data_IF_778847817771
#
_entry.id   IF_778847817771
#
_cell.length_a   1.000
_cell.length_b   1.000
_cell.length_c   1.000
_cell.angle_alpha   90.00
_cell.angle_beta   90.00
_cell.angle_gamma   90.00
#
_symmetry.space_group_name_H-M   'P 1'
#
loop_
_entity.id
_entity.type
_entity.pdbx_description
1 polymer ?
#
# COMPACT_ATOMS: atom_id res chain seq x y z
N UNK A 1 30.39 -10.14 -62.33
CA UNK A 1 31.28 -11.24 -61.40
C UNK A 1 31.45 -9.76 -60.49
N UNK A 2 31.56 -9.96 -59.40
CA UNK A 2 31.64 -8.68 -58.00
C UNK A 2 30.63 -8.04 -57.78
N UNK A 3 29.62 -7.39 -56.60
CA UNK A 3 29.68 -8.56 -55.35
C UNK A 3 29.08 -8.19 -54.37
N UNK A 4 28.00 -8.70 -53.92
CA UNK A 4 26.44 -8.89 -53.07
C UNK A 4 28.15 -8.81 -51.63
N UNK A 5 28.00 -7.47 -50.89
CA UNK A 5 28.35 -7.60 -50.08
C UNK A 5 27.81 -6.11 -48.89
N UNK A 6 26.70 -5.93 -48.33
CA UNK A 6 26.37 -5.03 -47.64
C UNK A 6 24.75 -5.30 -46.51
N UNK A 7 24.52 -6.14 -46.04
CA UNK A 7 24.22 -6.49 -44.89
C UNK A 7 24.14 -7.15 -44.00
N UNK A 8 24.59 -7.14 -42.87
CA UNK A 8 25.03 -7.91 -41.70
C UNK A 8 25.52 -7.20 -41.14
N UNK A 9 25.59 -6.29 -40.14
CA UNK A 9 26.05 -6.17 -38.93
C UNK A 9 25.26 -5.01 -37.89
N UNK A 10 24.78 -5.72 -36.75
CA UNK A 10 23.98 -5.00 -35.79
C UNK A 10 22.50 -5.33 -35.36
N UNK A 11 22.71 -6.63 -35.05
CA UNK A 11 21.61 -6.87 -34.36
C UNK A 11 22.39 -8.24 -33.16
N UNK A 12 23.51 -7.97 -32.34
CA UNK A 12 23.96 -8.23 -31.30
C UNK A 12 23.33 -7.72 -30.05
N UNK A 13 22.12 -7.95 -30.09
CA UNK A 13 21.25 -7.88 -28.33
C UNK A 13 21.78 -8.67 -27.65
N UNK A 14 22.55 -8.46 -26.58
CA UNK A 14 23.25 -9.01 -25.32
C UNK A 14 22.09 -9.33 -24.82
N UNK A 15 21.36 -10.81 -25.06
CA UNK A 15 20.28 -11.55 -23.83
C UNK A 15 21.19 -11.38 -23.00
N UNK A 16 21.28 -10.45 -21.55
CA UNK A 16 21.58 -10.52 -20.41
C UNK A 16 21.06 -11.95 -19.94
N UNK A 17 22.27 -13.21 -19.66
CA UNK A 17 21.57 -14.34 -19.12
C UNK A 17 21.23 -14.42 -17.89
N UNK A 18 20.25 -14.16 -17.78
CA UNK A 18 19.66 -14.14 -15.85
C UNK A 18 20.72 -15.58 -15.51
N UNK A 19 21.14 -15.77 -14.79
CA UNK A 19 21.70 -17.03 -14.57
C UNK A 19 20.72 -17.13 -13.53
N UNK A 20 20.12 -18.89 -13.60
CA UNK A 20 19.09 -18.90 -12.21
C UNK A 20 19.92 -18.94 -11.07
N UNK A 21 19.76 -17.69 -10.70
CA UNK A 21 20.27 -17.71 -9.54
C UNK A 21 19.13 -18.53 -8.42
N UNK A 22 19.85 -19.86 -7.93
CA UNK A 22 18.96 -20.69 -7.14
C UNK A 22 19.10 -20.18 -5.82
N UNK A 23 17.81 -20.28 -4.76
CA UNK A 23 17.66 -19.90 -3.63
C UNK A 23 18.96 -20.56 -2.51
N UNK A 24 19.94 -21.57 -2.60
CA UNK A 24 20.94 -22.03 -1.91
C UNK A 24 22.16 -20.87 -1.81
N UNK A 25 22.29 -20.06 -3.06
CA UNK A 25 23.29 -19.37 -3.13
C UNK A 25 23.00 -17.89 -2.78
N UNK A 26 22.09 -17.49 -2.46
CA UNK A 26 21.47 -16.24 -1.83
C UNK A 26 21.89 -16.19 -0.14
N UNK A 27 21.16 -17.40 0.31
CA UNK A 27 21.35 -17.89 1.43
C UNK A 27 22.67 -18.14 2.47
N UNK A 28 23.55 -18.44 1.49
CA UNK A 28 24.99 -18.29 2.37
C UNK A 28 25.53 -16.94 2.74
N UNK A 29 25.59 -16.25 1.75
CA UNK A 29 25.40 -14.69 1.52
C UNK A 29 25.36 -13.76 3.09
N UNK A 30 23.66 -14.44 3.48
CA UNK A 30 23.06 -13.58 4.64
C UNK A 30 23.22 -14.40 5.64
N UNK A 31 23.63 -15.62 6.00
CA UNK A 31 24.21 -16.00 6.88
C UNK A 31 25.44 -15.39 7.43
N UNK A 32 26.35 -15.06 6.55
CA UNK A 32 27.62 -14.07 7.02
C UNK A 32 27.59 -12.91 7.89
N UNK A 33 26.24 -12.57 7.71
CA UNK A 33 26.28 -11.22 8.63
C UNK A 33 25.38 -11.65 9.56
N UNK A 34 24.88 -13.11 10.10
CA UNK A 34 24.13 -13.14 11.13
C UNK A 34 22.47 -13.05 11.17
N UNK A 35 22.53 -12.95 10.18
CA UNK A 35 20.53 -12.93 9.48
C UNK A 35 20.17 -14.29 9.75
N UNK A 36 19.22 -15.16 10.12
CA UNK A 36 18.84 -15.77 10.15
C UNK A 36 16.93 -15.51 9.21
N UNK A 37 16.72 -15.97 8.15
CA UNK A 37 15.47 -15.84 7.27
C UNK A 37 14.56 -16.47 7.65
N UNK A 38 13.63 -15.99 8.32
CA UNK A 38 12.32 -16.75 8.90
C UNK A 38 11.48 -17.78 7.69
N UNK A 39 11.22 -19.24 8.14
CA UNK A 39 10.60 -19.82 6.84
C UNK A 39 9.14 -19.18 6.97
N UNK A 40 8.53 -18.45 7.74
CA UNK A 40 7.37 -17.94 6.99
C UNK A 40 7.22 -16.24 7.48
N UNK A 41 6.78 -15.52 5.95
CA UNK A 41 6.61 -14.08 6.14
C UNK A 41 5.71 -13.96 6.70
N UNK A 42 5.54 -12.95 7.74
CA UNK A 42 3.98 -12.35 8.15
C UNK A 42 3.20 -10.77 7.34
N UNK A 43 2.42 -11.34 6.63
CA UNK A 43 1.57 -10.68 5.91
C UNK A 43 0.36 -9.91 7.49
N UNK A 44 0.04 -8.61 6.52
CA UNK A 44 -0.87 -7.62 7.28
C UNK A 44 -1.61 -7.20 6.65
N UNK A 45 -2.84 -7.51 6.37
CA UNK A 45 -3.38 -6.96 5.15
C UNK A 45 -3.96 -5.40 6.26
N UNK A 46 -3.59 -4.51 5.30
CA UNK A 46 -3.98 -2.80 5.64
C UNK A 46 -5.25 -2.95 5.17
N UNK A 47 -6.33 -3.87 6.10
CA UNK A 47 -7.79 -2.90 5.33
C UNK A 47 -8.25 -1.37 6.36
N UNK A 48 -8.78 -0.63 5.41
CA UNK A 48 -9.05 0.62 5.51
C UNK A 48 -9.73 0.91 6.98
N UNK A 49 -8.75 2.00 7.40
CA UNK A 49 -9.39 2.38 9.11
C UNK A 49 -9.07 1.64 10.23
N UNK A 50 -8.02 0.08 10.11
CA UNK A 50 -7.97 -0.33 11.34
C UNK A 50 -6.58 -0.06 11.69
N UNK A 51 -5.60 1.33 11.35
CA UNK A 51 -4.60 1.30 11.83
C UNK A 51 -3.06 0.89 11.10
N UNK A 52 -3.18 0.69 10.31
CA UNK A 52 -2.32 -0.26 9.43
C UNK A 52 -1.33 0.51 9.26
N UNK A 53 -1.64 1.78 8.60
CA UNK A 53 -0.34 2.98 8.26
C UNK A 53 0.38 3.25 9.57
N UNK A 54 0.07 3.32 10.28
CA UNK A 54 0.93 3.61 11.88
C UNK A 54 1.36 2.36 12.30
N UNK A 55 0.58 1.03 12.18
CA UNK A 55 1.25 0.07 12.47
C UNK A 55 2.56 -0.40 11.41
N UNK A 56 2.64 -0.14 10.76
CA UNK A 56 3.39 -0.54 9.29
C UNK A 56 5.10 0.72 9.59
N UNK A 57 4.76 2.43 9.93
CA UNK A 57 5.80 2.87 9.74
C UNK A 57 6.08 2.54 11.15
N UNK A 58 5.67 2.09 12.44
CA UNK A 58 6.01 1.75 13.61
C UNK A 58 7.15 0.55 13.72
N UNK A 59 6.68 -0.56 12.79
CA UNK A 59 7.36 -1.46 12.50
C UNK A 59 9.09 -1.30 11.61
N UNK A 60 8.51 -0.64 10.56
CA UNK A 60 9.02 -0.02 9.48
C UNK A 60 10.54 0.90 10.47
N UNK A 61 9.92 1.45 11.58
CA UNK A 61 10.90 2.61 12.29
C UNK A 61 12.35 1.60 12.69
N UNK A 62 11.95 0.32 13.65
CA UNK A 62 12.73 -0.23 14.49
C UNK A 62 12.82 -1.93 14.21
N UNK A 63 12.28 -2.59 13.05
CA UNK A 63 12.67 -3.12 12.72
C UNK A 63 13.03 -4.05 11.09
N UNK A 64 14.16 -4.82 10.91
CA UNK A 64 14.76 -4.93 9.60
C UNK A 64 13.32 -5.52 8.89
N UNK A 65 14.09 -5.23 7.12
CA UNK A 65 13.11 -6.11 6.44
C UNK A 65 11.44 -6.08 6.59
N UNK A 66 10.98 -5.29 6.83
CA UNK A 66 9.71 -4.75 7.08
C UNK A 66 8.94 -4.04 5.79
N UNK A 67 7.88 -4.40 4.82
CA UNK A 67 7.75 -4.02 3.92
C UNK A 67 6.37 -3.19 3.66
N UNK A 68 6.11 -2.30 3.00
CA UNK A 68 4.70 -2.28 3.11
C UNK A 68 4.85 -0.25 2.82
N UNK A 69 3.66 -0.07 2.17
CA UNK A 69 2.72 1.12 1.26
C UNK A 69 3.23 2.10 2.16
N UNK A 70 3.06 1.94 3.40
CA UNK A 70 3.48 3.25 4.44
C UNK A 70 5.09 2.91 5.44
N UNK A 71 5.75 2.57 4.74
CA UNK A 71 7.25 2.56 5.15
C UNK A 71 7.77 1.09 4.93
N UNK A 72 9.04 1.71 4.60
CA UNK A 72 10.13 0.47 4.08
C UNK A 72 11.06 0.51 4.84
N UNK A 73 11.63 -0.85 5.42
CA UNK A 73 12.71 -0.42 7.14
C UNK A 73 13.93 0.36 5.95
N UNK A 74 13.80 -0.09 4.92
CA UNK A 74 15.28 0.88 4.05
C UNK A 74 15.31 2.41 4.07
N UNK A 75 14.74 2.71 4.14
CA UNK A 75 14.02 4.54 4.29
C UNK A 75 13.02 5.04 5.13
N UNK A 76 12.57 4.17 6.07
CA UNK A 76 11.86 4.67 6.90
C UNK A 76 12.27 5.76 8.05
N UNK A 77 13.43 5.37 8.23
CA UNK A 77 13.99 6.53 9.01
C UNK A 77 14.27 8.05 8.21
N UNK A 78 14.60 8.23 7.63
CA UNK A 78 14.96 9.24 6.71
C UNK A 78 13.82 10.18 6.42
N UNK A 79 12.66 9.29 6.37
CA UNK A 79 11.50 9.60 6.00
C UNK A 79 10.94 10.63 7.52
N UNK A 80 11.03 9.32 8.75
CA UNK A 80 10.34 10.02 9.95
C UNK A 80 11.26 11.58 10.21
N UNK A 81 12.13 11.14 10.18
CA UNK A 81 13.65 12.17 10.52
C UNK A 81 13.10 13.67 9.72
N UNK A 82 12.44 14.06 8.65
CA UNK A 82 12.22 14.69 7.86
C UNK A 82 10.65 15.00 8.50
N UNK A 83 10.23 14.17 8.84
CA UNK A 83 8.09 14.19 9.67
C UNK A 83 8.73 14.98 10.88
N UNK A 84 9.67 14.68 11.80
CA UNK A 84 9.84 15.38 13.06
C UNK A 84 10.54 16.72 12.87
N UNK A 85 11.18 17.51 11.80
CA UNK A 85 11.54 18.21 11.74
C UNK A 85 11.21 19.31 11.16
N UNK A 86 9.27 19.03 10.81
CA UNK A 86 8.60 20.15 9.87
C UNK A 86 6.97 20.21 10.79
N UNK A 87 6.77 21.46 10.73
CA UNK A 87 5.01 21.55 11.29
C UNK A 87 4.07 21.57 9.98
N UNK A 88 4.89 21.16 8.53
CA UNK A 88 3.81 20.89 7.64
C UNK A 88 4.44 19.63 6.94
N UNK A 89 4.17 18.56 7.57
CA UNK A 89 4.59 17.58 7.15
C UNK A 89 3.81 17.23 6.02
N UNK A 90 2.99 17.72 5.24
CA UNK A 90 2.09 17.66 3.45
C UNK A 90 3.49 18.52 2.66
N UNK A 91 4.14 19.11 3.12
CA UNK A 91 5.24 20.09 2.49
C UNK A 91 6.49 18.81 2.09
N UNK A 92 6.55 17.80 2.92
CA UNK A 92 7.79 17.03 3.14
C UNK A 92 7.67 16.10 1.99
N UNK A 93 8.20 16.60 0.32
CA UNK A 93 8.23 15.83 -0.56
C UNK A 93 9.56 14.70 -0.46
N UNK A 94 8.70 13.08 -0.26
CA UNK A 94 9.51 12.28 -0.44
C UNK A 94 10.70 12.02 -1.51
N UNK A 95 11.72 11.57 -1.25
CA UNK A 95 12.97 11.63 -2.15
C UNK A 95 12.73 10.86 -2.91
N UNK A 96 11.61 9.86 -2.84
CA UNK A 96 11.38 9.13 -4.31
C UNK A 96 10.78 9.92 -5.32
N UNK A 97 9.85 10.44 -4.48
CA UNK A 97 8.89 11.40 -5.69
C UNK A 97 9.81 12.31 -6.31
N UNK A 98 11.13 13.37 -5.76
CA UNK A 98 12.03 13.75 -6.35
C UNK A 98 12.26 13.32 -7.35
N UNK A 99 13.28 12.05 -7.01
CA UNK A 99 13.61 10.81 -7.97
C UNK A 99 12.84 10.51 -9.44
N UNK A 100 11.53 10.43 -8.59
CA UNK A 100 10.18 10.05 -9.82
C UNK A 100 10.62 11.64 -10.97
N UNK A 101 9.90 12.61 -10.38
CA UNK A 101 9.76 14.10 -10.90
C UNK A 101 11.57 14.39 -11.38
N UNK A 102 12.29 14.09 -11.35
CA UNK A 102 13.92 13.63 -12.12
C UNK A 102 13.58 12.73 -12.85
N UNK A 103 13.02 11.64 -13.14
CA UNK A 103 13.08 11.01 -14.31
C UNK A 103 12.08 10.81 -14.89
N UNK A 104 11.07 11.57 -14.73
CA UNK A 104 9.61 11.68 -15.49
C UNK A 104 10.28 12.99 -16.61
N UNK A 105 10.91 14.05 -16.06
CA UNK A 105 11.46 15.23 -16.14
C UNK A 105 12.58 15.13 -17.28
N UNK A 106 13.73 13.73 -17.48
CA UNK A 106 14.31 13.42 -17.83
C UNK A 106 13.88 12.75 -19.33
N UNK A 107 12.87 11.93 -18.82
CA UNK A 107 11.64 11.21 -20.16
C UNK A 107 11.52 12.01 -21.13
N UNK A 108 10.33 13.68 -20.47
CA UNK A 108 9.81 14.75 -21.16
C UNK A 108 11.15 15.07 -22.25
N UNK A 109 12.02 15.14 -21.52
CA UNK A 109 13.17 16.07 -22.09
C UNK A 109 13.68 15.24 -23.07
N UNK A 110 13.81 13.75 -23.08
CA UNK A 110 14.04 13.21 -24.46
C UNK A 110 12.74 12.83 -25.35
N UNK A 111 12.05 12.88 -25.15
CA UNK A 111 10.76 13.20 -25.84
C UNK A 111 10.61 14.00 -26.71
N UNK A 112 11.07 15.39 -26.24
CA UNK A 112 10.98 16.55 -26.93
C UNK A 112 12.03 16.83 -27.75
N UNK A 113 13.24 16.11 -27.55
CA UNK A 113 14.23 16.09 -28.07
C UNK A 113 14.02 15.39 -29.63
N UNK A 114 13.68 14.18 -29.27
CA UNK A 114 13.24 13.31 -30.31
C UNK A 114 11.80 13.88 -31.57
N UNK A 115 11.12 14.74 -30.56
CA UNK A 115 10.18 15.41 -31.80
C UNK A 115 10.51 16.67 -32.28
N UNK A 116 11.68 17.21 -31.73
CA UNK A 116 12.34 18.19 -32.80
C UNK A 116 13.69 17.63 -33.67
N UNK A 117 13.97 16.74 -33.03
CA UNK A 117 15.05 15.68 -34.31
C UNK A 117 13.91 15.06 -35.64
N UNK A 118 12.55 14.85 -35.22
CA UNK A 118 11.64 14.63 -36.22
C UNK A 118 10.63 15.66 -37.34
N UNK A 119 11.18 16.83 -36.03
CA UNK A 119 10.12 18.32 -37.17
C UNK A 119 11.25 18.98 -38.18
N UNK A 120 12.84 19.10 -37.86
CA UNK A 120 14.07 19.05 -38.61
C UNK A 120 13.82 18.18 -39.94
N UNK A 121 12.98 17.26 -39.84
CA UNK A 121 12.51 16.57 -41.17
C UNK A 121 11.21 17.30 -42.06
N UNK A 122 10.74 17.59 -40.91
CA UNK A 122 8.77 17.97 -41.65
C UNK A 122 8.56 19.52 -41.96
N UNK A 123 9.78 20.66 -41.38
CA UNK A 123 9.26 22.24 -42.01
C UNK A 123 9.54 22.72 -43.34
N UNK A 124 8.77 22.24 -43.95
CA UNK A 124 8.73 22.92 -45.55
C UNK A 124 6.88 23.24 -45.43
N UNK A 125 6.33 22.49 -44.33
CA UNK A 125 4.55 22.73 -44.49
C UNK A 125 4.58 23.85 -42.83
N UNK A 126 3.85 25.15 -43.32
CA UNK A 126 3.16 26.04 -42.56
C UNK A 126 1.97 25.34 -41.75
N UNK A 127 2.35 25.54 -40.25
CA UNK A 127 1.41 25.06 -39.35
C UNK A 127 0.66 26.73 -38.95
N UNK A 128 -1.00 26.27 -39.11
CA UNK A 128 -1.84 27.08 -38.38
C UNK A 128 -2.03 27.68 -36.93
N UNK A 129 -2.32 28.20 -36.23
CA UNK A 129 -2.01 29.63 -35.28
C UNK A 129 -3.03 29.07 -34.28
N UNK A 130 -3.42 27.85 -34.09
CA UNK A 130 -5.06 27.88 -33.33
C UNK A 130 -4.78 27.04 -32.08
N UNK A 131 -3.44 26.38 -31.75
CA UNK A 131 -2.72 25.75 -30.31
C UNK A 131 -2.87 25.96 -29.40
N UNK A 132 -2.47 27.24 -29.04
CA UNK A 132 -2.00 28.16 -27.77
C UNK A 132 -3.36 28.05 -26.44
N UNK A 133 -4.73 27.96 -26.67
CA UNK A 133 -5.79 27.60 -25.78
C UNK A 133 -5.93 26.80 -25.20
N UNK A 134 -5.66 25.18 -25.81
CA UNK A 134 -5.50 24.50 -25.06
C UNK A 134 -4.31 23.57 -24.17
N UNK A 135 -3.87 24.83 -23.87
CA UNK A 135 -2.31 24.44 -22.84
C UNK A 135 -2.76 24.40 -21.18
N UNK A 136 -3.17 26.02 -21.09
CA UNK A 136 -3.85 26.67 -20.13
C UNK A 136 -4.88 25.46 -19.55
N UNK A 137 -5.59 25.23 -20.00
CA UNK A 137 -7.07 24.09 -19.33
C UNK A 137 -5.74 22.45 -18.36
N UNK A 138 -4.69 21.75 -19.27
CA UNK A 138 -3.93 20.84 -18.55
C UNK A 138 -3.48 21.67 -17.56
N UNK A 139 -2.73 22.70 -17.52
CA UNK A 139 -1.71 22.92 -16.26
C UNK A 139 -2.58 22.91 -15.06
N UNK A 140 -4.37 23.96 -14.96
CA UNK A 140 -5.13 23.69 -13.86
C UNK A 140 -4.93 22.63 -13.30
N UNK A 141 -5.54 21.21 -14.33
CA UNK A 141 -5.73 19.61 -13.60
C UNK A 141 -4.47 19.15 -13.15
N UNK A 142 -3.14 19.26 -13.36
CA UNK A 142 -1.80 19.02 -13.45
C UNK A 142 -1.89 19.64 -11.70
N UNK A 143 -2.23 20.45 -11.29
CA UNK A 143 -2.01 21.18 -10.38
C UNK A 143 -2.93 20.91 -8.68
N UNK A 144 -4.32 20.68 -9.39
CA UNK A 144 -5.49 19.96 -8.65
C UNK A 144 -5.28 18.67 -7.93
N UNK A 145 -4.20 17.83 -9.26
CA UNK A 145 -4.05 16.39 -8.58
C UNK A 145 -2.57 16.42 -7.54
N UNK A 146 -1.67 17.35 -7.84
CA UNK A 146 -0.74 17.40 -6.89
C UNK A 146 -1.10 17.83 -5.44
N UNK A 147 -2.13 18.75 -5.30
CA UNK A 147 -2.57 19.33 -3.39
C UNK A 147 -3.22 17.70 -3.33
N UNK A 148 -3.99 16.48 -3.98
CA UNK A 148 -4.29 15.91 -3.35
C UNK A 148 -3.62 14.59 -2.71
N UNK A 149 -2.40 14.45 -3.65
CA UNK A 149 -1.30 13.76 -2.99
C UNK A 149 -0.85 14.26 -2.06
N UNK A 150 -0.48 15.06 -1.52
CA UNK A 150 0.04 16.11 -0.45
C UNK A 150 -0.53 15.60 0.95
N UNK A 151 -1.85 15.29 0.71
CA UNK A 151 -2.29 15.32 1.79
C UNK A 151 -2.68 13.60 2.69
N UNK A 152 -1.90 12.74 1.79
CA UNK A 152 -1.80 11.41 2.20
C UNK A 152 -0.27 11.00 2.22
N UNK A 153 0.33 11.84 2.11
CA UNK A 153 1.74 11.09 1.63
C UNK A 153 2.77 11.14 3.29
N UNK A 154 2.05 10.14 4.10
CA UNK A 154 2.43 9.46 5.16
C UNK A 154 3.81 8.51 4.77
N UNK A 155 4.78 8.90 4.16
CA UNK A 155 5.93 8.28 3.85
C UNK A 155 5.65 6.96 2.85
N UNK A 156 4.40 7.15 2.19
CA UNK A 156 4.14 6.49 1.10
C UNK A 156 5.56 6.01 0.18
N UNK A 157 5.14 4.67 0.26
CA UNK A 157 6.56 4.05 -0.83
C UNK A 157 5.46 4.07 -2.01
N UNK A 158 5.51 4.41 -3.05
CA UNK A 158 4.85 4.57 -4.21
C UNK A 158 4.78 3.25 -4.70
N UNK A 159 3.42 2.26 -5.16
CA UNK A 159 2.72 1.14 -5.17
C UNK A 159 4.60 0.47 -6.63
N UNK A 160 4.72 1.22 -7.46
CA UNK A 160 5.38 0.79 -8.89
C UNK A 160 6.86 0.35 -7.87
N UNK A 161 7.46 1.20 -7.06
CA UNK A 161 8.52 1.07 -6.37
C UNK A 161 8.70 0.12 -5.15
N UNK A 162 7.66 -0.19 -4.73
CA UNK A 162 7.77 -1.92 -4.16
C UNK A 162 7.55 -2.99 -4.91
N UNK A 163 6.98 -2.83 -5.94
CA UNK A 163 6.99 -3.87 -7.34
C UNK A 163 8.27 -3.47 -7.89
N UNK A 164 8.95 -3.03 -7.53
CA UNK A 164 10.53 -3.19 -8.62
C UNK A 164 11.39 -3.38 -7.57
N UNK A 165 11.36 -2.87 -6.53
CA UNK A 165 11.92 -3.36 -4.98
C UNK A 165 11.97 -4.79 -4.74
N UNK A 166 10.28 -5.45 -5.07
CA UNK A 166 10.31 -7.01 -4.97
C UNK A 166 9.87 -6.93 -3.61
N UNK A 167 9.88 -7.94 -2.71
CA UNK A 167 9.19 -8.38 -1.80
C UNK A 167 9.97 -9.43 -0.99
N UNK A 168 11.19 -10.23 -1.94
CA UNK A 168 11.94 -11.12 -1.80
C UNK A 168 12.62 -11.11 -0.40
N UNK A 169 12.97 -10.09 0.30
CA UNK A 169 14.13 -9.84 1.22
C UNK A 169 13.11 -9.21 2.12
N UNK A 170 11.51 -9.37 2.86
CA UNK A 170 10.92 -9.12 3.32
C UNK A 170 10.43 -10.18 4.53
N UNK A 171 10.81 -10.24 6.04
CA UNK A 171 9.99 -10.84 6.90
C UNK A 171 8.54 -10.64 7.14
N UNK A 172 8.38 -9.15 6.86
CA UNK A 172 6.98 -8.85 7.24
C UNK A 172 6.23 -7.67 5.83
N UNK A 173 5.31 -7.78 5.58
CA UNK A 173 4.94 -6.82 4.47
C UNK A 173 2.91 -6.58 5.13
N UNK A 174 3.30 -4.91 4.27
CA UNK A 174 1.97 -4.60 4.87
C UNK A 174 1.06 -3.77 3.87
N UNK A 175 0.47 -3.49 2.90
CA UNK A 175 0.55 -3.73 2.14
C UNK A 175 -1.29 -2.46 1.89
N UNK A 176 -1.53 -2.11 1.26
CA UNK A 176 -2.82 -0.53 1.29
C UNK A 176 -3.08 -1.43 -0.38
N UNK A 177 -3.18 -2.53 -1.08
CA UNK A 177 -3.44 -3.05 -2.15
C UNK A 177 -4.77 -3.92 -2.40
N UNK A 178 -5.65 -4.21 -3.43
CA UNK A 178 -6.89 -4.99 -3.48
C UNK A 178 -6.11 -6.59 -2.79
N UNK A 179 -7.12 -7.40 -3.01
CA UNK A 179 -6.72 -8.65 -2.20
C UNK A 179 -6.63 -9.85 -3.57
N UNK A 180 -5.78 -8.96 -4.49
CA UNK A 180 -5.76 -9.70 -5.49
C UNK A 180 -4.19 -9.76 -5.53
N UNK A 181 -3.31 -8.71 -5.16
CA UNK A 181 -2.23 -8.35 -4.27
C UNK A 181 -1.86 -10.02 -3.65
N UNK A 182 -2.25 -10.20 -2.42
CA UNK A 182 -2.10 -11.06 -1.64
C UNK A 182 -2.22 -12.52 -2.60
N UNK A 183 -3.34 -12.95 -2.73
CA UNK A 183 -3.36 -13.67 -3.79
C UNK A 183 -1.96 -14.05 -5.40
N UNK A 184 -1.67 -13.25 -5.83
CA UNK A 184 -0.68 -13.24 -6.69
C UNK A 184 1.03 -13.10 -5.72
N UNK A 185 1.09 -13.20 -4.54
CA UNK A 185 2.15 -12.73 -3.45
C UNK A 185 3.05 -13.46 -3.80
N UNK A 186 2.52 -14.83 -3.47
CA UNK A 186 3.24 -16.26 -3.34
C UNK A 186 4.26 -16.80 -4.05
N UNK A 187 3.48 -16.57 -5.36
CA UNK A 187 4.28 -16.76 -6.94
C UNK A 187 5.56 -16.37 -6.79
N UNK A 188 5.67 -14.82 -6.56
CA UNK A 188 6.64 -14.14 -6.38
C UNK A 188 7.39 -14.25 -5.35
N UNK A 189 7.33 -14.39 -4.49
CA UNK A 189 8.48 -15.34 -3.42
C UNK A 189 8.58 -16.53 -3.16
N UNK A 190 8.30 -17.34 -4.62
CA UNK A 190 8.82 -18.99 -4.91
C UNK A 190 7.90 -19.87 -4.31
N UNK A 191 7.05 -19.54 -3.86
CA UNK A 191 5.88 -20.14 -3.08
C UNK A 191 6.37 -20.44 -1.83
N UNK A 192 7.50 -19.52 -1.11
CA UNK A 192 7.46 -19.17 0.60
C UNK A 192 6.36 -18.45 1.19
N UNK A 193 5.77 -19.89 2.11
CA UNK A 193 4.65 -19.67 3.62
C UNK A 193 4.14 -18.30 3.85
N UNK A 194 3.06 -17.70 3.66
CA UNK A 194 2.46 -16.42 4.33
C UNK A 194 1.74 -16.60 5.24
N UNK A 195 1.85 -15.82 6.34
CA UNK A 195 1.05 -15.69 7.33
C UNK A 195 0.17 -14.56 7.27
N UNK A 196 -0.89 -14.55 6.67
CA UNK A 196 -1.49 -12.99 6.34
C UNK A 196 -2.53 -12.42 7.26
N UNK A 197 -2.15 -11.47 8.80
CA UNK A 197 -2.90 -11.68 9.47
C UNK A 197 -4.17 -9.85 8.64
N UNK A 198 -5.19 -10.55 9.21
CA UNK A 198 -6.07 -9.46 9.17
C UNK A 198 -7.04 -8.88 10.16
N UNK A 199 -6.86 -7.36 10.44
CA UNK A 199 -7.49 -7.12 11.66
C UNK A 199 -8.65 -7.20 11.56
N UNK A 200 -9.19 -7.14 12.42
CA UNK A 200 -10.92 -7.39 12.62
C UNK A 200 -11.54 -5.89 13.75
N UNK A 201 -12.54 -5.32 13.48
CA UNK A 201 -12.89 -3.91 14.19
C UNK A 201 -14.46 -4.44 14.06
N UNK A 202 -14.84 -3.95 15.26
CA UNK A 202 -16.67 -4.10 15.28
C UNK A 202 -17.05 -3.37 14.48
N UNK A 203 -18.29 -3.75 13.73
CA UNK A 203 -18.84 -3.32 12.12
C UNK A 203 -18.98 -2.07 12.14
N UNK A 204 -19.80 -1.52 13.16
CA UNK A 204 -20.53 -0.36 12.82
C UNK A 204 -19.47 1.01 13.15
N UNK A 205 -18.66 0.71 14.46
CA UNK A 205 -18.01 1.76 14.52
C UNK A 205 -16.51 1.50 13.61
N UNK A 206 -16.32 0.68 12.70
CA UNK A 206 -15.86 0.53 11.47
C UNK A 206 -16.60 1.67 10.31
N UNK A 207 -17.49 1.22 10.23
CA UNK A 207 -18.32 1.82 8.89
C UNK A 207 -18.31 3.20 9.57
N UNK A 208 -18.50 3.84 10.60
CA UNK A 208 -18.87 5.57 11.56
C UNK A 208 -17.21 5.56 10.87
N UNK A 209 -16.44 4.89 11.24
CA UNK A 209 -14.90 5.59 11.17
C UNK A 209 -14.67 5.85 8.81
N UNK A 210 -15.40 5.20 8.44
CA UNK A 210 -15.66 5.26 6.93
C UNK A 210 -16.53 6.22 6.82
N UNK A 211 -17.28 6.57 7.27
CA UNK A 211 -18.25 7.83 6.84
C UNK A 211 -17.75 9.05 7.30
N UNK A 212 -16.86 9.21 8.80
CA UNK A 212 -15.99 10.18 9.38
C UNK A 212 -14.80 10.63 7.93
N UNK A 213 -14.29 9.29 7.68
CA UNK A 213 -13.61 9.73 6.38
C UNK A 213 -13.75 10.47 5.05
N UNK A 214 -15.29 9.71 4.82
CA UNK A 214 -15.42 10.47 3.62
C UNK A 214 -16.50 12.28 3.84
N UNK A 215 -16.08 12.34 5.60
CA UNK A 215 -16.61 13.55 5.83
C UNK A 215 -18.23 13.74 5.97
N UNK A 216 -18.89 12.20 5.32
CA UNK A 216 -20.25 11.87 5.82
C UNK A 216 -20.97 12.05 7.16
N UNK A 217 -21.62 12.43 7.19
CA UNK A 217 -23.06 12.25 8.48
C UNK A 217 -23.73 11.16 7.89
N UNK A 218 -23.84 10.05 8.79
CA UNK A 218 -24.81 8.52 8.59
C UNK A 218 -26.11 9.13 9.18
N UNK A 219 -27.05 9.07 7.83
CA UNK A 219 -28.31 9.24 8.03
C UNK A 219 -29.35 8.02 8.73
N UNK A 220 -29.66 8.01 10.12
CA UNK A 220 -30.24 7.43 10.38
C UNK A 220 -31.74 7.11 10.24
N UNK A 221 -32.29 7.96 9.42
CA UNK A 221 -33.42 7.97 9.21
C UNK A 221 -33.90 7.54 7.60
N UNK A 222 -33.07 7.37 6.94
CA UNK A 222 -32.94 6.72 6.00
C UNK A 222 -33.95 5.74 5.47
N UNK A 223 -35.25 5.75 4.55
CA UNK A 223 -35.41 4.26 4.40
C UNK A 223 -34.74 3.53 3.62
N UNK A 224 -33.49 4.15 3.23
CA UNK A 224 -32.75 2.73 2.83
C UNK A 224 -31.38 2.61 3.12
N UNK A 225 -31.29 2.02 4.34
CA UNK A 225 -30.44 1.86 5.26
C UNK A 225 -29.30 1.28 4.23
N UNK A 226 -29.23 0.15 3.62
CA UNK A 226 -28.87 -0.37 2.66
C UNK A 226 -27.69 0.53 1.82
N UNK A 227 -28.50 1.31 1.16
CA UNK A 227 -27.15 2.39 -0.05
C UNK A 227 -27.04 2.98 1.31
N UNK A 228 -27.68 3.76 2.19
CA UNK A 228 -26.48 4.83 3.25
C UNK A 228 -25.60 4.15 3.92
N UNK A 229 -25.91 2.82 3.82
CA UNK A 229 -24.64 2.08 4.50
C UNK A 229 -23.52 1.95 3.75
N UNK A 230 -23.98 1.77 2.09
CA UNK A 230 -23.03 1.27 1.34
C UNK A 230 -21.72 2.64 0.58
N UNK A 231 -22.89 3.81 0.94
CA UNK A 231 -22.48 5.22 1.10
C UNK A 231 -21.06 5.61 1.95
N UNK A 232 -21.26 4.72 2.78
CA UNK A 232 -20.08 5.09 3.60
C UNK A 232 -18.56 4.18 3.41
N UNK A 233 -19.02 3.17 2.76
CA UNK A 233 -18.11 1.99 2.57
C UNK A 233 -17.12 2.75 2.14
N UNK A 234 -15.36 2.28 2.36
CA UNK A 234 -14.53 2.59 1.28
C UNK A 234 -13.58 1.22 1.08
N UNK A 235 -13.11 1.18 0.13
CA UNK A 235 -12.04 0.34 -0.78
C UNK A 235 -12.55 -1.41 0.70
N UNK A 236 -13.12 -2.00 0.23
CA UNK A 236 -13.51 -2.94 0.09
C UNK A 236 -13.02 -4.11 -0.60
N UNK A 237 -12.63 -3.80 -1.61
CA UNK A 237 -11.74 -4.84 -2.75
C UNK A 237 -10.63 -5.36 -1.69
N UNK A 238 -10.22 -5.10 -0.74
CA UNK A 238 -9.30 -5.08 -0.29
C UNK A 238 -8.89 -6.53 0.72
N UNK A 239 -10.07 -7.56 0.48
CA UNK A 239 -10.45 -8.65 0.93
C UNK A 239 -11.58 -9.15 0.41
N UNK A 240 -11.38 -10.82 0.24
CA UNK A 240 -11.94 -11.52 -0.89
C UNK A 240 -11.76 -12.29 -0.05
N UNK A 241 -12.90 -13.70 0.29
CA UNK A 241 -12.91 -15.00 0.58
C UNK A 241 -12.00 -16.10 0.08
N UNK A 242 -12.08 -15.66 -1.98
CA UNK A 242 -10.96 -16.11 -2.33
C UNK A 242 -9.58 -16.28 -1.55
N UNK A 243 -9.62 -15.70 -0.66
CA UNK A 243 -8.16 -15.68 0.27
C UNK A 243 -7.69 -17.08 0.85
N UNK A 244 -8.82 -17.46 0.71
CA UNK A 244 -8.69 -18.56 1.49
C UNK A 244 -8.52 -20.35 0.82
N UNK A 245 -8.90 -19.94 -0.60
CA UNK A 245 -8.08 -20.83 -1.63
C UNK A 245 -6.60 -20.68 -2.33
N UNK A 246 -5.61 -19.59 -1.55
CA UNK A 246 -4.46 -19.13 -1.82
C UNK A 246 -3.33 -20.57 -1.95
N UNK A 247 -2.96 -21.26 -2.26
CA UNK A 247 -2.28 -22.02 -1.52
C UNK A 247 -1.26 -20.90 -1.11
N UNK A 248 -0.39 -21.84 0.09
CA UNK A 248 0.98 -21.20 1.05
C UNK A 248 0.28 -19.59 1.50
N UNK A 249 -0.62 -19.77 1.83
CA UNK A 249 -0.88 -18.65 2.66
C UNK A 249 -2.27 -18.80 3.46
N UNK A 250 -1.96 -18.57 4.78
CA UNK A 250 -2.77 -18.79 6.01
C UNK A 250 -3.62 -17.33 6.48
N UNK A 251 -4.69 -17.54 6.19
CA UNK A 251 -5.02 -16.31 7.39
C UNK A 251 -5.54 -16.39 8.38
N UNK A 252 -5.18 -15.60 9.29
CA UNK A 252 -5.52 -15.52 10.31
C UNK A 252 -6.12 -13.81 10.77
N UNK A 253 -6.90 -13.90 11.81
CA UNK A 253 -7.26 -12.19 12.45
C UNK A 253 -7.18 -12.23 13.97
N UNK A 254 -7.09 -11.22 14.17
CA UNK A 254 -7.06 -10.74 15.69
C UNK A 254 -8.48 -8.95 16.09
N UNK A 255 -8.41 -9.03 17.23
CA UNK A 255 -9.62 -7.40 17.54
C UNK A 255 -8.16 -6.62 17.27
N UNK A 256 -8.71 -5.82 16.64
CA UNK A 256 -7.87 -4.42 15.97
C UNK A 256 -7.56 -3.47 17.39
N UNK A 257 -8.16 -3.41 18.75
CA UNK A 257 -7.80 -3.19 20.17
C UNK A 257 -6.63 -3.49 20.41
N UNK A 258 -5.90 -4.68 19.88
CA UNK A 258 -4.94 -5.46 20.26
C UNK A 258 -3.93 -5.16 19.55
N UNK A 259 -3.79 -4.21 18.13
CA UNK A 259 -2.97 -4.14 17.48
C UNK A 259 -1.89 -3.38 17.84
N UNK A 260 -1.85 -2.75 18.76
CA UNK A 260 -0.88 -1.69 19.12
C UNK A 260 -0.20 -1.95 20.43
N UNK A 261 -0.64 -3.50 20.95
CA UNK A 261 -0.16 -4.32 22.43
C UNK A 261 0.07 -5.80 22.03
N UNK A 262 -0.79 -6.68 22.36
CA UNK A 262 -0.44 -7.68 21.83
C UNK A 262 0.03 -8.33 20.64
N UNK A 263 -0.73 -7.54 19.60
CA UNK A 263 -0.15 -8.15 18.14
C UNK A 263 1.22 -7.32 17.74
N UNK A 264 1.77 -6.39 18.31
CA UNK A 264 2.91 -5.39 18.08
C UNK A 264 3.84 -6.32 19.02
N UNK A 265 3.67 -6.92 20.10
CA UNK A 265 4.41 -7.90 20.85
C UNK A 265 4.55 -9.00 20.20
N UNK A 266 3.66 -9.98 19.58
CA UNK A 266 3.61 -10.80 18.79
C UNK A 266 4.41 -10.57 17.88
N UNK A 267 4.21 -10.01 17.03
CA UNK A 267 5.31 -9.77 15.48
C UNK A 267 6.64 -9.39 16.01
N UNK A 268 6.78 -8.34 16.96
CA UNK A 268 8.30 -7.48 17.35
C UNK A 268 9.13 -8.48 18.06
N UNK A 269 8.57 -9.65 18.50
CA UNK A 269 9.17 -11.01 18.92
C UNK A 269 9.81 -12.17 17.67
N UNK A 270 9.48 -11.56 16.63
CA UNK A 270 9.51 -12.76 15.13
C UNK A 270 10.29 -11.77 14.52
N UNK A 271 10.51 -10.39 14.17
CA UNK A 271 11.61 -9.47 13.45
C UNK A 271 12.59 -9.37 14.41
N UNK A 272 13.36 -9.37 13.38
CA UNK A 272 15.28 -8.32 13.50
C UNK A 272 14.77 -7.09 14.04
N UNK A 273 15.70 -6.58 15.06
CA UNK A 273 15.59 -5.23 15.33
C UNK A 273 16.58 -4.60 14.57
N UNK A 274 16.45 -3.52 14.12
CA UNK A 274 17.40 -2.46 13.60
C UNK A 274 18.51 -1.91 14.80
N UNK A 275 19.71 -2.02 13.80
CA UNK A 275 21.17 -1.34 14.71
C UNK A 275 20.54 0.04 15.39
N UNK A 276 19.13 1.04 14.30
CA UNK A 276 19.01 1.86 14.81
C UNK A 276 17.68 2.56 14.49
N UNK A 277 16.92 2.78 15.81
CA UNK A 277 15.90 2.79 16.34
C UNK A 277 15.51 4.19 16.56
N UNK A 278 13.87 4.22 16.03
CA UNK A 278 13.17 5.37 16.13
C UNK A 278 11.98 6.08 16.79
N UNK A 279 11.47 6.88 17.27
CA UNK A 279 10.24 6.73 17.47
C UNK A 279 9.26 7.69 16.78
N UNK A 280 8.14 6.37 16.64
CA UNK A 280 7.06 6.77 15.19
C UNK A 280 6.88 8.09 15.56
N UNK A 281 6.55 9.20 14.75
CA UNK A 281 5.68 10.43 15.05
C UNK A 281 4.11 10.10 14.17
N UNK A 282 3.24 9.84 15.16
CA UNK A 282 1.58 9.78 14.67
C UNK A 282 1.27 10.93 13.93
N UNK A 283 0.33 10.82 12.49
CA UNK A 283 0.26 11.43 12.04
C UNK A 283 -1.59 11.08 11.38
N UNK A 284 -2.46 11.98 12.16
CA UNK A 284 -3.57 11.70 12.26
C UNK A 284 -4.72 12.46 10.83
N UNK A 285 -5.13 11.33 10.41
CA UNK A 285 -5.77 11.60 9.17
C UNK A 285 -7.47 12.11 8.79
N UNK A 286 -7.63 12.24 10.28
CA UNK A 286 -8.91 12.02 10.21
C UNK A 286 -9.32 12.84 11.57
N UNK A 287 -10.45 13.66 11.31
CA UNK A 287 -10.66 14.62 12.95
C UNK A 287 -11.42 13.30 13.92
N UNK A 288 -11.24 13.83 15.05
CA UNK A 288 -11.76 13.07 16.28
C UNK A 288 -13.04 12.69 15.61
N UNK A 289 -13.67 11.77 16.26
CA UNK A 289 -15.07 11.44 16.04
C UNK A 289 -15.44 11.48 18.02
N UNK A 290 -16.82 12.09 17.43
CA UNK A 290 -17.92 12.45 18.87
C UNK A 290 -18.70 10.90 18.54
N UNK A 291 -18.69 9.80 19.03
CA UNK A 291 -19.67 8.99 18.73
C UNK A 291 -20.69 9.53 19.75
N UNK A 292 -21.18 10.63 20.46
CA UNK A 292 -22.74 11.24 21.00
C UNK A 292 -23.33 11.74 20.38
N UNK A 293 -23.08 12.51 19.08
CA UNK A 293 -23.62 12.87 17.76
C UNK A 293 -23.55 12.12 17.51
N UNK A 294 -23.18 10.78 17.08
CA UNK A 294 -23.33 9.77 15.94
C UNK A 294 -25.26 9.37 16.26
N UNK A 295 -25.68 9.72 15.08
CA UNK A 295 -27.48 8.57 15.61
C UNK A 295 -27.67 7.61 15.63
N UNK A 296 -26.77 6.78 15.12
CA UNK A 296 -26.65 5.09 15.13
C UNK A 296 -26.38 4.82 16.64
N UNK A 297 -25.56 5.52 17.66
CA UNK A 297 -25.47 4.89 18.68
C UNK A 297 -26.76 5.12 19.88
N UNK A 298 -27.69 5.76 19.47
CA UNK A 298 -29.13 6.19 20.06
C UNK A 298 -29.69 5.59 19.58
N UNK A 299 -30.04 4.94 18.51
CA UNK A 299 -31.11 4.09 17.94
C UNK A 299 -30.92 2.56 17.88
N UNK A 300 -30.95 1.50 18.48
CA UNK A 300 -30.40 -0.03 18.82
C UNK A 300 -30.75 -0.83 17.71
N UNK A 301 -31.94 -0.45 17.04
CA UNK A 301 -32.79 -0.82 16.08
C UNK A 301 -32.05 -0.69 14.45
N UNK A 302 -31.46 0.60 14.64
CA UNK A 302 -31.01 0.75 13.56
C UNK A 302 -29.62 0.53 13.17
N UNK A 303 -29.14 0.13 14.20
CA UNK A 303 -27.23 -0.20 14.75
C UNK A 303 -27.66 -1.69 14.21
N UNK A 304 -28.18 -2.50 14.51
CA UNK A 304 -28.57 -3.87 14.31
C UNK A 304 -28.90 -4.26 13.39
N UNK A 305 -29.87 -3.18 12.20
CA UNK A 305 -30.27 -3.89 11.23
C UNK A 305 -29.01 -3.47 10.21
N UNK A 306 -27.88 -2.07 10.42
CA UNK A 306 -26.87 -2.00 10.13
C UNK A 306 -25.76 -3.18 9.79
N UNK A 307 -25.58 -3.90 11.29
CA UNK A 307 -24.50 -4.74 11.61
C UNK A 307 -24.80 -6.01 10.67
N UNK A 308 -26.42 -6.16 10.33
CA UNK A 308 -26.98 -7.35 9.10
C UNK A 308 -26.54 -6.93 7.52
N UNK A 309 -26.63 -5.79 7.37
CA UNK A 309 -25.93 -5.03 6.13
C UNK A 309 -24.59 -5.41 6.13
N UNK A 310 -24.02 -5.24 7.04
CA UNK A 310 -22.55 -5.22 7.00
C UNK A 310 -21.70 -6.97 7.17
N UNK A 311 -22.50 -7.57 7.43
CA UNK A 311 -21.99 -9.03 7.47
C UNK A 311 -22.74 -9.47 6.64
N UNK A 312 -23.53 -8.89 5.17
CA UNK A 312 -22.98 -9.67 4.01
C UNK A 312 -22.18 -8.94 3.41
N UNK A 313 -21.01 -8.41 3.95
CA UNK A 313 -19.82 -7.96 2.95
C UNK A 313 -18.61 -9.20 3.66
N UNK A 314 -18.07 -9.89 2.57
CA UNK A 314 -16.92 -10.67 3.16
C UNK A 314 -15.90 -10.87 3.81
N UNK A 315 -15.47 -9.21 4.32
CA UNK A 315 -14.59 -9.05 5.05
C UNK A 315 -15.48 -8.96 6.39
N UNK A 316 -16.76 -8.57 7.18
CA UNK A 316 -17.37 -8.29 8.10
C UNK A 316 -17.73 -9.56 8.45
N UNK A 317 -17.90 -10.62 7.36
CA UNK A 317 -18.64 -11.82 7.41
C UNK A 317 -17.35 -12.79 8.03
N UNK A 318 -16.26 -12.52 7.61
CA UNK A 318 -15.33 -13.59 7.57
C UNK A 318 -14.43 -13.11 9.70
N UNK A 319 -14.36 -11.60 9.41
CA UNK A 319 -13.90 -11.50 11.60
C UNK A 319 -15.06 -11.78 12.37
N UNK A 320 -16.53 -11.66 11.75
CA UNK A 320 -17.32 -12.32 12.76
C UNK A 320 -16.96 -13.87 13.32
N UNK A 321 -16.65 -14.61 11.86
CA UNK A 321 -16.32 -15.54 12.55
C UNK A 321 -15.03 -15.85 12.73
N UNK A 322 -14.08 -15.66 12.49
CA UNK A 322 -12.80 -15.68 12.62
C UNK A 322 -12.53 -15.70 13.97
N UNK A 323 -12.57 -14.01 14.81
CA UNK A 323 -13.02 -13.88 15.99
C UNK A 323 -13.34 -15.08 17.26
N UNK A 324 -14.30 -15.41 16.99
CA UNK A 324 -14.56 -17.03 17.39
C UNK A 324 -13.78 -17.78 17.30
N UNK A 325 -12.94 -18.24 16.38
CA UNK A 325 -12.48 -19.23 16.41
C UNK A 325 -10.45 -19.95 16.47
N UNK A 326 -10.03 -20.75 15.99
CA UNK A 326 -8.78 -21.23 16.39
C UNK A 326 -7.75 -20.31 15.58
N UNK A 327 -8.54 -19.83 14.46
CA UNK A 327 -7.47 -18.52 13.23
C UNK A 327 -7.64 -17.45 14.36
N UNK A 328 -8.33 -16.95 15.06
CA UNK A 328 -7.98 -15.14 15.93
C UNK A 328 -6.18 -15.96 16.74
N UNK A 329 -5.39 -14.97 16.26
CA UNK A 329 -4.08 -15.04 16.96
C UNK A 329 -4.22 -14.95 18.65
N UNK A 330 -5.41 -14.76 19.48
CA UNK A 330 -5.38 -14.74 20.47
C UNK A 330 -6.61 -15.15 21.28
N UNK A 331 -7.00 -16.37 20.75
CA UNK A 331 -8.11 -17.44 21.00
C UNK A 331 -8.21 -17.49 22.48
N UNK A 332 -6.79 -18.09 22.51
CA UNK A 332 -6.47 -18.69 24.35
C UNK A 332 -5.58 -18.20 25.33
N UNK A 333 -5.62 -16.83 24.84
CA UNK A 333 -5.02 -16.05 25.88
C UNK A 333 -5.55 -14.75 26.29
#
# INVERSE_FOLDING_TARGET
MLSLVLLASLSKLRMIHFKNITRNDDMNSFTAKGYQMQENIFGHLHFMKTGGSSLNGMLALNYERVCGHKGWSFDSYLFNERAANTTDWLLIKDSITIAENYNRRKQAKLAERDRRKGHRNRDRARMPRNQTRNRNRRDENATSHIRNIKLFNRGRVPIFIGDERGYHDCDYISEERPWTFWKDLPSKLFNTPIELHVPCREKVDHLMSFCNMKKKQFNCSSDDLAMETKSCLLAMDRFNKSLFDVPNLELKCYDYKLQFTKYMEMVTSKLQKKRFQSKYVHRETNRPRDKSLECIWKEPQIKAKVEQILLGKDYFHFCDACIKSADNLFYNT
#
